data_IF_288347154191
#
_entry.id   IF_288347154191
#
_cell.length_a   1.000
_cell.length_b   1.000
_cell.length_c   1.000
_cell.angle_alpha   90.00
_cell.angle_beta   90.00
_cell.angle_gamma   90.00
#
_symmetry.space_group_name_H-M   'P 1'
#
loop_
_entity.id
_entity.type
_entity.pdbx_description
1 polymer ?
#
# COMPACT_ATOMS: atom_id res chain seq x y z
N UNK A 1 18.50 34.76 -39.05
CA UNK A 1 17.33 35.34 -38.44
C UNK A 1 16.80 34.86 -37.29
N UNK A 2 16.23 36.13 -35.64
CA UNK A 2 16.00 35.34 -34.92
C UNK A 2 14.56 34.44 -35.29
N UNK A 3 14.92 33.13 -35.01
CA UNK A 3 13.93 32.22 -35.30
C UNK A 3 14.46 31.12 -36.03
N UNK A 4 15.49 31.10 -36.41
CA UNK A 4 15.81 29.70 -37.07
C UNK A 4 16.26 28.71 -36.30
N UNK A 5 15.35 27.76 -36.26
CA UNK A 5 15.70 26.57 -35.78
C UNK A 5 16.61 25.60 -36.83
N UNK A 6 17.94 25.32 -35.97
CA UNK A 6 18.50 23.73 -37.08
C UNK A 6 18.16 22.57 -36.58
N UNK A 7 17.56 21.59 -37.19
CA UNK A 7 17.39 20.11 -36.75
C UNK A 7 19.03 19.86 -37.13
N UNK A 8 19.61 18.70 -36.44
CA UNK A 8 20.60 18.19 -36.26
C UNK A 8 19.95 16.72 -36.25
N UNK A 9 21.20 15.62 -36.18
CA UNK A 9 20.90 14.42 -35.96
C UNK A 9 20.53 14.55 -34.54
N UNK A 10 19.50 13.30 -34.54
CA UNK A 10 19.10 12.52 -32.98
C UNK A 10 20.08 11.95 -32.39
N UNK A 11 20.89 12.12 -30.97
CA UNK A 11 21.35 11.51 -30.30
C UNK A 11 20.72 10.35 -29.55
N UNK A 12 20.13 9.17 -29.26
CA UNK A 12 20.00 7.99 -28.40
C UNK A 12 21.35 7.55 -27.41
N UNK A 13 20.71 7.85 -25.95
CA UNK A 13 21.52 7.81 -25.11
C UNK A 13 20.66 6.24 -24.46
N UNK A 14 21.62 5.37 -23.97
CA UNK A 14 20.98 4.40 -23.50
C UNK A 14 22.34 3.86 -22.11
N UNK A 15 21.38 3.59 -20.48
CA UNK A 15 22.02 3.33 -19.43
C UNK A 15 21.67 1.41 -19.23
N UNK A 16 22.64 0.79 -18.92
CA UNK A 16 22.80 -0.03 -18.37
C UNK A 16 21.73 -0.24 -17.29
N UNK A 17 21.01 -2.01 -17.42
CA UNK A 17 20.22 -1.72 -16.59
C UNK A 17 20.40 -2.43 -15.13
N UNK A 18 21.98 -2.00 -14.88
CA UNK A 18 22.68 -1.85 -13.86
C UNK A 18 23.23 -0.50 -13.06
N UNK A 19 22.13 0.39 -14.07
CA UNK A 19 22.84 1.94 -13.94
C UNK A 19 21.73 2.04 -12.60
N UNK A 20 22.25 2.62 -11.36
CA UNK A 20 20.98 3.10 -9.97
C UNK A 20 19.79 4.48 -10.59
N UNK A 21 19.04 3.66 -10.08
CA UNK A 21 17.78 4.85 -10.09
C UNK A 21 18.16 6.25 -9.42
N UNK A 22 17.71 7.28 -10.32
CA UNK A 22 18.61 8.24 -9.78
C UNK A 22 19.57 9.27 -10.23
N UNK A 23 20.29 8.41 -10.97
CA UNK A 23 22.06 8.57 -11.53
C UNK A 23 21.72 9.87 -12.29
N UNK A 24 22.06 11.18 -11.74
CA UNK A 24 22.23 12.27 -12.36
C UNK A 24 23.54 12.23 -13.38
N UNK A 25 23.29 12.41 -14.98
CA UNK A 25 24.43 12.33 -15.65
C UNK A 25 24.45 13.92 -16.70
N UNK A 26 25.55 14.47 -16.34
CA UNK A 26 26.01 15.67 -16.63
C UNK A 26 26.65 15.49 -18.34
N UNK A 27 25.66 16.30 -19.06
CA UNK A 27 26.01 16.62 -20.77
C UNK A 27 26.64 18.00 -21.21
N UNK A 28 27.46 18.02 -21.44
CA UNK A 28 27.60 19.18 -22.27
C UNK A 28 28.04 19.14 -23.89
N UNK A 29 27.30 19.55 -24.42
CA UNK A 29 26.91 20.24 -26.04
C UNK A 29 27.95 20.88 -26.67
N UNK A 30 29.17 20.74 -28.06
CA UNK A 30 29.59 21.62 -28.21
C UNK A 30 29.02 22.03 -29.45
N UNK A 31 28.99 22.94 -29.60
CA UNK A 31 28.32 23.81 -30.68
C UNK A 31 29.44 24.71 -31.22
N UNK A 32 30.27 24.21 -32.61
CA UNK A 32 30.84 25.42 -33.54
C UNK A 32 30.16 25.70 -34.80
N UNK A 33 30.44 27.19 -35.01
CA UNK A 33 30.00 27.73 -35.93
C UNK A 33 30.66 29.02 -37.06
N UNK A 34 30.77 29.11 -37.92
CA UNK A 34 31.28 30.46 -38.30
C UNK A 34 30.96 31.58 -37.48
N UNK A 35 30.33 31.70 -36.59
CA UNK A 35 30.04 32.41 -35.70
C UNK A 35 30.43 32.78 -34.59
N UNK A 36 31.13 31.25 -33.98
CA UNK A 36 31.25 31.27 -32.80
C UNK A 36 31.43 30.02 -32.44
N UNK A 37 31.83 29.55 -30.74
CA UNK A 37 31.68 28.02 -30.21
C UNK A 37 30.74 28.45 -29.18
N UNK A 38 30.18 27.07 -28.64
CA UNK A 38 29.26 27.28 -27.57
C UNK A 38 29.00 25.80 -26.83
N UNK A 39 28.98 25.88 -25.30
CA UNK A 39 29.17 24.47 -24.36
C UNK A 39 28.00 24.24 -23.67
N UNK A 40 27.23 24.82 -23.95
CA UNK A 40 25.79 24.25 -23.20
C UNK A 40 25.31 23.12 -22.57
N UNK A 41 24.94 22.87 -21.08
CA UNK A 41 24.70 21.59 -20.31
C UNK A 41 23.66 21.81 -20.39
N UNK A 42 23.00 20.62 -20.03
CA UNK A 42 21.96 20.05 -19.45
C UNK A 42 22.36 18.46 -18.66
N UNK A 43 21.25 17.88 -17.64
CA UNK A 43 21.26 16.81 -17.05
C UNK A 43 20.02 16.03 -17.95
N UNK A 44 20.74 14.56 -17.81
CA UNK A 44 19.68 13.59 -17.51
C UNK A 44 19.41 12.95 -16.62
N UNK A 45 18.45 12.21 -16.33
CA UNK A 45 18.09 11.90 -14.90
C UNK A 45 18.20 9.64 -15.31
N UNK A 46 18.90 8.96 -14.68
CA UNK A 46 18.25 7.44 -15.00
C UNK A 46 17.10 6.85 -14.52
N UNK A 47 16.53 6.48 -15.01
CA UNK A 47 15.24 6.22 -14.10
C UNK A 47 14.61 7.26 -12.94
N UNK A 48 13.34 6.63 -12.17
CA UNK A 48 12.99 7.88 -11.14
C UNK A 48 14.07 8.07 -9.95
N UNK A 49 14.65 8.79 -9.78
CA UNK A 49 15.61 8.87 -8.30
C UNK A 49 14.42 8.64 -7.50
N UNK A 50 15.41 7.46 -6.31
CA UNK A 50 14.80 7.13 -4.88
C UNK A 50 14.74 8.76 -4.59
N UNK A 51 13.19 9.10 -4.64
CA UNK A 51 12.92 10.05 -3.26
C UNK A 51 13.64 9.73 -2.00
N UNK A 52 14.23 10.75 -1.15
CA UNK A 52 14.64 10.22 0.31
C UNK A 52 13.09 10.18 0.64
N UNK A 53 12.83 8.23 0.82
CA UNK A 53 11.34 8.28 1.12
C UNK A 53 10.67 8.75 2.47
N UNK A 54 10.07 8.98 2.94
CA UNK A 54 9.40 8.58 4.31
C UNK A 54 9.76 7.54 4.71
N UNK A 55 9.64 7.97 6.67
CA UNK A 55 9.62 6.77 7.27
C UNK A 55 8.00 6.47 7.47
N UNK A 56 7.08 7.69 7.40
CA UNK A 56 5.75 7.81 7.52
C UNK A 56 4.76 8.22 6.29
N UNK A 57 3.64 7.78 6.05
CA UNK A 57 2.61 8.54 4.68
C UNK A 57 1.24 8.23 5.33
N UNK A 58 0.69 9.25 5.58
CA UNK A 58 -0.72 9.22 5.72
C UNK A 58 -1.42 9.22 4.05
N UNK A 59 -2.20 7.99 4.14
CA UNK A 59 -3.76 7.95 3.49
C UNK A 59 -4.50 8.96 3.92
N UNK A 60 -5.57 9.85 2.60
CA UNK A 60 -6.04 10.84 3.54
C UNK A 60 -7.21 11.54 2.25
N UNK A 61 -7.12 10.20 1.05
CA UNK A 61 -8.16 11.12 0.27
C UNK A 61 -9.35 10.81 0.82
N UNK A 62 -10.07 9.16 1.21
CA UNK A 62 -11.00 9.23 1.42
C UNK A 62 -11.56 9.71 2.77
N UNK A 63 -12.99 9.04 3.19
CA UNK A 63 -13.93 9.08 4.23
C UNK A 63 -12.60 8.88 5.61
N UNK A 64 -12.19 7.75 5.54
CA UNK A 64 -11.19 7.54 6.22
C UNK A 64 -9.61 8.27 6.50
N UNK A 65 -8.39 8.21 7.32
CA UNK A 65 -7.60 8.13 7.20
C UNK A 65 -6.58 7.71 7.94
N UNK A 66 -5.56 6.99 7.32
CA UNK A 66 -4.12 5.41 8.58
C UNK A 66 -3.37 6.08 7.75
N UNK A 67 -1.69 6.48 8.90
CA UNK A 67 -1.04 6.29 8.66
C UNK A 67 -0.43 5.01 8.88
N UNK A 68 0.45 5.03 7.38
CA UNK A 68 1.40 3.46 6.98
C UNK A 68 2.84 4.13 7.58
N UNK A 69 3.81 3.18 7.83
CA UNK A 69 4.90 3.21 7.83
C UNK A 69 5.55 1.98 7.20
N UNK A 70 7.23 2.13 7.14
CA UNK A 70 7.85 1.76 7.02
C UNK A 70 8.82 0.58 7.79
N UNK A 71 8.05 0.35 8.88
CA UNK A 71 8.85 0.05 10.25
C UNK A 71 7.69 -1.56 10.96
N UNK A 72 6.99 -1.96 10.20
CA UNK A 72 6.17 -2.99 10.88
C UNK A 72 4.86 -2.39 11.39
N UNK A 73 5.12 -1.12 12.04
CA UNK A 73 3.98 -0.38 12.79
C UNK A 73 2.94 0.19 11.64
N UNK A 74 1.39 0.61 12.38
CA UNK A 74 0.70 0.78 11.50
C UNK A 74 0.48 2.28 12.53
N UNK A 75 0.04 3.23 11.97
CA UNK A 75 -1.13 4.43 12.25
C UNK A 75 0.53 5.50 13.00
N UNK A 76 1.02 4.91 13.42
CA UNK A 76 2.61 5.42 14.16
C UNK A 76 3.65 4.90 14.16
N UNK A 77 4.68 5.25 13.67
CA UNK A 77 6.05 5.15 13.74
C UNK A 77 6.91 4.45 15.13
N UNK A 78 6.32 5.11 16.39
CA UNK A 78 6.55 4.37 17.76
C UNK A 78 5.22 4.25 18.46
N UNK A 79 4.82 3.91 19.50
CA UNK A 79 3.52 3.76 20.32
C UNK A 79 3.10 5.58 20.74
N UNK A 80 2.30 6.23 20.99
CA UNK A 80 1.89 7.64 21.07
C UNK A 80 2.78 8.48 22.31
N UNK A 81 3.52 8.71 22.23
CA UNK A 81 4.26 9.80 23.01
C UNK A 81 3.95 11.08 22.43
N UNK A 82 4.62 12.61 23.01
CA UNK A 82 4.44 13.82 22.48
C UNK A 82 5.25 14.10 21.35
N UNK A 83 6.11 13.36 20.53
CA UNK A 83 7.03 13.54 19.24
C UNK A 83 6.79 12.54 18.43
N UNK A 84 5.55 11.90 18.30
CA UNK A 84 5.48 10.57 17.53
C UNK A 84 4.86 11.18 16.10
N UNK A 85 5.42 10.53 14.67
CA UNK A 85 5.31 10.71 13.50
C UNK A 85 3.64 9.74 13.21
N UNK A 86 3.05 10.33 12.20
CA UNK A 86 1.81 9.61 11.86
C UNK A 86 0.24 10.56 12.85
N UNK A 87 -0.47 9.71 12.41
CA UNK A 87 -1.89 10.72 12.58
C UNK A 87 -3.06 8.88 12.53
N UNK A 88 -2.47 7.85 13.02
CA UNK A 88 -3.18 6.59 13.48
C UNK A 88 -4.20 6.30 12.60
N UNK A 89 -5.50 6.23 12.63
CA UNK A 89 -6.56 5.90 11.75
C UNK A 89 -8.10 6.71 12.34
N UNK A 90 -8.38 7.69 11.90
CA UNK A 90 -8.79 8.50 11.82
C UNK A 90 -10.30 7.97 10.87
N UNK A 91 -11.90 8.30 11.97
CA UNK A 91 -12.69 7.64 11.30
C UNK A 91 -14.08 8.54 11.79
N UNK A 92 -15.17 9.53 11.64
CA UNK A 92 -14.72 9.72 10.32
C UNK A 92 -13.14 10.91 10.10
N UNK A 93 -13.07 11.45 8.65
CA UNK A 93 -11.75 11.45 8.77
C UNK A 93 -11.03 12.53 9.47
N UNK A 94 -11.81 13.83 9.68
CA UNK A 94 -11.49 14.78 10.33
C UNK A 94 -11.59 14.70 12.25
N UNK A 95 -12.00 13.05 12.51
CA UNK A 95 -12.09 13.23 13.84
C UNK A 95 -10.37 12.52 14.61
N UNK A 96 -10.51 12.92 16.07
CA UNK A 96 -8.93 12.34 16.15
C UNK A 96 -9.42 10.50 15.99
N UNK A 97 -7.84 10.02 16.06
CA UNK A 97 -7.62 9.00 16.06
C UNK A 97 -8.23 7.85 16.88
N UNK A 98 -8.47 6.66 16.41
CA UNK A 98 -9.37 5.90 17.08
C UNK A 98 -7.98 4.54 17.43
N UNK A 99 -7.27 5.02 16.77
CA UNK A 99 -5.97 4.25 16.92
C UNK A 99 -4.98 4.32 17.91
N UNK A 100 -4.61 3.71 18.91
CA UNK A 100 -3.61 4.06 19.84
C UNK A 100 -2.41 3.51 19.37
N UNK A 101 -1.99 2.04 18.98
CA UNK A 101 -1.21 1.86 18.23
C UNK A 101 -1.33 0.19 17.38
N UNK A 102 -0.78 -0.14 16.39
CA UNK A 102 -0.71 -1.03 16.00
C UNK A 102 0.44 -1.95 15.18
N UNK A 103 0.70 -2.89 14.83
CA UNK A 103 1.68 -3.25 14.25
C UNK A 103 1.73 -4.59 13.04
N UNK A 104 1.95 -4.47 12.43
CA UNK A 104 2.12 -6.12 11.35
C UNK A 104 3.56 -7.16 12.17
N UNK A 105 2.45 -8.19 12.30
CA UNK A 105 3.48 -9.28 12.48
C UNK A 105 3.64 -10.41 11.78
N UNK A 106 4.89 -11.09 11.90
CA UNK A 106 5.50 -12.91 11.45
C UNK A 106 5.95 -13.29 12.39
N UNK A 107 5.40 -14.77 12.30
CA UNK A 107 6.00 -15.36 13.17
C UNK A 107 5.47 -17.07 13.10
N UNK A 108 6.54 -17.74 13.45
CA UNK A 108 6.69 -19.23 13.13
C UNK A 108 6.43 -20.21 14.91
N UNK A 109 6.97 -19.65 15.65
CA UNK A 109 6.95 -19.82 16.89
C UNK A 109 7.74 -18.98 18.02
N UNK A 110 7.40 -18.92 19.46
CA UNK A 110 7.52 -18.49 20.51
C UNK A 110 9.02 -17.89 20.72
N UNK A 111 10.10 -18.45 20.01
CA UNK A 111 11.24 -17.75 19.31
C UNK A 111 11.38 -17.29 18.40
N UNK A 112 9.99 -17.06 17.56
CA UNK A 112 10.60 -16.08 15.98
C UNK A 112 8.87 -15.19 16.35
N UNK A 113 9.16 -14.18 16.62
CA UNK A 113 7.64 -13.17 16.12
C UNK A 113 8.49 -11.71 15.80
N UNK A 114 8.26 -10.95 14.77
CA UNK A 114 8.90 -9.80 14.04
C UNK A 114 7.80 -9.01 14.02
N UNK A 115 7.73 -8.23 15.05
CA UNK A 115 7.08 -6.77 15.07
C UNK A 115 7.42 -5.83 15.50
N UNK A 116 6.56 -4.78 15.62
CA UNK A 116 6.52 -3.69 16.26
C UNK A 116 6.46 -2.90 18.06
N UNK A 117 5.93 -4.26 18.45
CA UNK A 117 5.22 -3.30 19.47
C UNK A 117 6.23 -4.03 20.81
N UNK A 118 6.00 -3.07 22.19
CA UNK A 118 6.43 -3.33 23.14
C UNK A 118 7.43 -4.89 23.05
N UNK A 119 9.18 -4.55 23.32
CA UNK A 119 9.60 -5.37 23.79
C UNK A 119 9.58 -5.75 25.45
N UNK A 120 9.99 -7.05 26.09
CA UNK A 120 10.24 -7.14 27.33
C UNK A 120 11.62 -7.34 27.64
N UNK A 121 12.70 -6.28 28.79
CA UNK A 121 11.47 -5.56 29.50
C UNK A 121 10.98 -4.19 29.29
N UNK A 122 9.84 -3.84 29.99
CA UNK A 122 9.07 -2.23 29.64
C UNK A 122 9.84 -1.37 29.26
N UNK A 123 11.30 -1.28 29.56
CA UNK A 123 11.98 -0.19 29.69
C UNK A 123 12.51 -0.31 28.39
N UNK A 124 12.39 -1.03 27.16
CA UNK A 124 12.84 -1.21 25.96
C UNK A 124 12.69 -0.32 25.10
N UNK A 125 11.59 -0.07 25.15
CA UNK A 125 10.67 0.66 23.59
C UNK A 125 9.78 -0.32 23.13
N UNK A 126 10.10 -0.22 21.47
CA UNK A 126 9.15 -1.07 20.51
C UNK A 126 10.08 -1.90 20.22
N UNK A 127 9.88 -2.81 19.92
CA UNK A 127 10.59 -4.01 19.24
C UNK A 127 11.13 -3.42 17.55
N UNK A 128 12.39 -3.47 17.60
CA UNK A 128 12.87 -3.58 15.85
C UNK A 128 13.40 -4.17 14.90
N UNK A 129 12.50 -5.34 14.86
CA UNK A 129 13.03 -6.34 14.42
C UNK A 129 12.71 -6.60 13.22
N UNK A 130 11.69 -5.26 12.06
CA UNK A 130 11.44 -5.09 11.13
C UNK A 130 13.14 -3.65 10.99
N UNK A 131 13.73 -4.07 9.69
CA UNK A 131 14.70 -3.20 9.36
C UNK A 131 14.10 -2.30 8.14
N UNK A 132 14.23 -1.02 7.75
CA UNK A 132 13.94 -0.66 6.28
C UNK A 132 15.13 -1.18 5.28
N UNK A 133 14.58 -1.42 4.28
CA UNK A 133 15.13 -1.58 3.05
C UNK A 133 15.37 -1.10 1.89
N UNK A 134 13.90 -0.28 2.15
CA UNK A 134 13.57 0.70 0.98
C UNK A 134 12.70 1.29 1.52
N UNK A 135 12.32 2.99 1.72
CA UNK A 135 11.82 3.70 2.26
C UNK A 135 10.45 4.31 2.02
N UNK A 136 9.49 4.29 2.55
CA UNK A 136 8.24 4.19 2.30
C UNK A 136 7.99 5.80 0.93
N UNK A 137 7.50 5.18 0.13
CA UNK A 137 7.19 6.54 -1.16
C UNK A 137 5.55 6.19 -2.04
N UNK A 138 5.28 7.51 -2.58
CA UNK A 138 4.23 6.96 -3.26
C UNK A 138 4.45 7.15 -4.54
N UNK A 139 3.67 5.95 -5.01
CA UNK A 139 3.78 5.39 -6.71
C UNK A 139 2.95 5.94 -7.24
N UNK A 140 3.42 6.42 -8.06
CA UNK A 140 2.35 7.76 -9.00
C UNK A 140 3.13 7.50 -10.65
N UNK A 141 1.71 7.02 -11.47
CA UNK A 141 0.43 7.23 -10.93
C UNK A 141 0.17 6.08 -9.68
N UNK A 142 -0.83 5.88 -9.46
CA UNK A 142 -1.32 4.98 -8.48
C UNK A 142 -1.59 3.51 -9.08
N UNK A 143 -1.50 2.32 -8.09
CA UNK A 143 -1.49 1.42 -8.47
C UNK A 143 -2.82 0.83 -8.82
N UNK A 144 -3.33 0.84 -7.70
CA UNK A 144 -5.14 0.85 -7.27
C UNK A 144 -5.52 2.28 -6.51
N UNK A 145 -6.46 2.53 -7.03
CA UNK A 145 -6.86 3.64 -5.79
C UNK A 145 -6.57 4.74 -6.40
N UNK A 146 -6.55 6.15 -5.65
CA UNK A 146 -6.36 7.40 -5.61
C UNK A 146 -5.03 7.74 -5.11
N UNK A 147 -4.66 6.60 -3.93
CA UNK A 147 -3.24 6.71 -3.64
C UNK A 147 -2.73 5.60 -3.05
N UNK A 148 -1.73 5.05 -3.47
CA UNK A 148 -0.85 4.21 -3.50
C UNK A 148 0.51 4.33 -2.73
N UNK A 149 0.88 3.69 -2.07
CA UNK A 149 2.16 4.09 -0.89
C UNK A 149 2.98 2.59 -0.84
N UNK A 150 4.50 2.45 -1.12
CA UNK A 150 4.94 1.28 -1.33
C UNK A 150 5.89 1.34 -0.17
N UNK A 151 6.18 0.39 1.11
CA UNK A 151 7.93 0.36 1.66
C UNK A 151 7.92 -1.34 1.56
N UNK A 152 9.51 -1.33 1.75
CA UNK A 152 10.23 -2.88 1.78
C UNK A 152 10.85 -2.24 2.83
N UNK A 153 10.94 -3.64 4.11
CA UNK A 153 11.51 -4.06 4.73
C UNK A 153 11.85 -5.06 5.38
N UNK A 154 13.08 -5.83 5.75
CA UNK A 154 12.86 -7.50 6.14
C UNK A 154 13.53 -7.51 8.33
N UNK A 155 13.15 -8.76 8.24
CA UNK A 155 13.50 -9.48 9.49
C UNK A 155 14.68 -9.24 10.13
N UNK A 156 15.97 -8.31 9.26
CA UNK A 156 17.15 -8.56 9.60
C UNK A 156 17.40 -7.57 11.37
N UNK A 157 16.38 -7.29 11.59
CA UNK A 157 16.46 -6.75 13.10
C UNK A 157 16.08 -7.56 14.39
N UNK A 158 15.53 -8.95 14.30
CA UNK A 158 15.21 -9.56 15.00
C UNK A 158 16.75 -10.31 15.60
N UNK A 159 16.59 -11.02 16.40
CA UNK A 159 17.63 -11.90 16.99
C UNK A 159 18.23 -12.97 16.40
N UNK A 160 17.29 -13.39 15.84
CA UNK A 160 17.62 -14.31 15.06
C UNK A 160 16.66 -14.75 13.73
N UNK A 161 17.53 -13.89 12.92
CA UNK A 161 16.57 -13.51 11.53
C UNK A 161 16.33 -14.93 10.48
N UNK A 162 15.26 -14.62 9.69
CA UNK A 162 14.92 -15.86 8.84
C UNK A 162 15.47 -15.31 7.80
N UNK A 163 15.73 -13.89 7.20
CA UNK A 163 15.87 -13.51 5.95
C UNK A 163 14.57 -13.06 5.26
N UNK A 164 13.45 -12.82 5.63
CA UNK A 164 12.37 -12.54 5.36
C UNK A 164 12.23 -11.23 4.82
N UNK A 165 11.89 -10.99 3.84
CA UNK A 165 11.72 -9.48 3.45
C UNK A 165 10.25 -9.28 2.80
N UNK A 166 9.93 -8.17 3.41
CA UNK A 166 8.24 -8.45 3.55
C UNK A 166 8.33 -6.80 2.32
N UNK A 167 7.57 -6.30 1.12
CA UNK A 167 7.04 -5.52 0.43
C UNK A 167 5.09 -5.17 0.80
N UNK A 168 5.41 -3.72 1.30
CA UNK A 168 4.48 -3.51 1.74
C UNK A 168 3.59 -2.44 0.53
N UNK A 169 2.23 -2.82 0.51
CA UNK A 169 1.23 -2.18 -0.79
C UNK A 169 0.12 -1.67 0.11
N UNK A 170 -0.17 -0.58 0.22
CA UNK A 170 -1.34 0.80 0.85
C UNK A 170 -1.96 0.96 -0.10
N UNK A 171 -3.31 1.23 -0.30
CA UNK A 171 -3.78 1.27 -0.75
C UNK A 171 -5.08 2.95 -0.43
N UNK A 172 -5.37 3.70 -0.73
CA UNK A 172 -6.64 4.31 -0.39
C UNK A 172 -7.96 4.61 -1.83
N UNK A 173 -9.10 5.18 -1.77
CA UNK A 173 -9.63 5.89 -2.59
C UNK A 173 -10.35 6.33 -2.00
N UNK A 174 -11.09 7.72 -2.93
CA UNK A 174 -12.49 8.32 -2.22
C UNK A 174 -13.23 8.81 -3.49
N UNK A 175 -13.64 7.50 -3.72
CA UNK A 175 -14.75 7.18 -4.69
C UNK A 175 -16.09 6.46 -3.99
N UNK A 176 -17.06 6.76 -4.02
CA UNK A 176 -18.05 6.79 -3.01
C UNK A 176 -18.72 5.10 -2.96
N UNK A 177 -18.59 4.88 -1.58
CA UNK A 177 -18.81 3.18 -1.57
C UNK A 177 -17.17 2.36 -0.87
N UNK A 178 -15.76 3.23 -1.34
CA UNK A 178 -14.59 2.54 -0.87
C UNK A 178 -14.33 3.61 -0.65
N UNK A 179 -14.34 4.34 0.01
CA UNK A 179 -13.92 5.51 1.03
C UNK A 179 -13.83 5.25 2.55
N UNK A 180 -14.35 4.09 2.91
CA UNK A 180 -14.37 4.30 4.38
C UNK A 180 -13.22 3.00 4.94
N UNK A 181 -12.40 3.06 3.92
CA UNK A 181 -11.41 1.96 4.20
C UNK A 181 -9.82 2.38 3.81
N UNK A 182 -8.91 1.17 4.42
CA UNK A 182 -7.65 1.48 3.75
C UNK A 182 -7.42 0.40 3.48
N UNK A 183 -6.67 -0.68 2.19
CA UNK A 183 -6.07 -1.28 2.17
C UNK A 183 -4.35 -1.91 2.49
N UNK A 184 -4.11 -2.38 2.87
CA UNK A 184 -2.64 -2.69 3.36
C UNK A 184 -2.50 -4.30 2.73
N UNK A 185 -1.18 -4.56 1.78
CA UNK A 185 -1.47 -5.87 1.13
C UNK A 185 0.18 -5.90 1.50
N UNK A 186 0.85 -7.33 1.48
CA UNK A 186 2.09 -7.05 2.07
C UNK A 186 2.55 -8.56 1.23
N UNK A 187 3.92 -8.58 1.12
CA UNK A 187 4.44 -9.75 0.38
C UNK A 187 5.76 -10.08 0.96
N UNK A 188 5.42 -11.22 1.33
CA UNK A 188 6.75 -11.88 2.31
C UNK A 188 7.05 -13.03 1.82
N UNK A 189 8.36 -12.44 1.35
CA UNK A 189 9.32 -13.45 0.46
C UNK A 189 10.50 -13.79 1.48
N UNK A 190 10.92 -15.27 1.55
CA UNK A 190 11.57 -16.16 1.58
C UNK A 190 13.31 -15.78 0.87
N UNK A 191 13.87 -14.99 1.59
CA UNK A 191 15.03 -14.52 0.86
C UNK A 191 16.59 -15.72 1.45
N UNK A 192 16.04 -15.64 2.13
CA UNK A 192 16.57 -16.75 3.25
C UNK A 192 17.51 -18.05 2.71
N UNK A 193 18.35 -18.49 2.92
CA UNK A 193 18.99 -20.18 2.66
C UNK A 193 18.63 -21.31 2.72
N UNK A 194 17.51 -21.50 3.80
CA UNK A 194 16.66 -21.98 4.35
C UNK A 194 14.80 -22.23 4.28
N UNK A 195 14.43 -23.21 4.57
CA UNK A 195 13.02 -22.73 3.86
C UNK A 195 12.33 -22.45 5.59
N UNK A 196 11.64 -21.61 6.18
CA UNK A 196 10.65 -21.14 6.88
C UNK A 196 9.20 -21.59 6.61
N UNK A 197 8.88 -22.66 7.51
CA UNK A 197 7.53 -23.47 7.72
C UNK A 197 6.70 -22.68 8.57
N UNK A 198 5.43 -23.22 8.43
CA UNK A 198 4.49 -22.86 9.73
C UNK A 198 4.84 -21.36 10.35
N UNK A 199 4.47 -20.50 9.13
CA UNK A 199 4.88 -19.15 9.36
C UNK A 199 3.08 -18.37 9.47
N UNK A 200 3.05 -17.62 10.25
CA UNK A 200 1.47 -16.96 10.59
C UNK A 200 2.02 -15.40 10.19
N UNK A 201 1.28 -15.08 9.82
CA UNK A 201 1.05 -13.28 9.79
C UNK A 201 -0.13 -12.97 9.96
N UNK A 202 -0.08 -11.51 10.72
CA UNK A 202 -1.57 -11.07 11.29
C UNK A 202 -1.31 -9.68 11.63
N UNK A 203 -2.16 -8.92 11.86
CA UNK A 203 -1.94 -7.18 12.52
C UNK A 203 -2.81 -7.46 13.93
N UNK A 204 -2.38 -6.86 14.60
CA UNK A 204 -3.22 -6.31 16.00
C UNK A 204 -2.99 -4.97 16.23
N UNK A 205 -4.23 -4.29 16.58
CA UNK A 205 -4.36 -3.09 16.97
C UNK A 205 -4.87 -2.76 17.93
N UNK A 206 -4.65 -1.74 18.57
CA UNK A 206 -5.28 -1.24 19.69
C UNK A 206 -6.13 0.12 19.73
N UNK A 207 -7.14 -0.13 19.58
CA UNK A 207 -8.22 1.17 19.72
C UNK A 207 -8.36 2.00 21.15
N UNK A 208 -8.23 3.14 20.75
CA UNK A 208 -8.96 3.84 21.83
C UNK A 208 -10.02 4.74 21.67
N UNK A 209 -10.97 3.86 21.34
CA UNK A 209 -12.29 4.61 20.63
C UNK A 209 -13.22 5.56 22.00
N UNK A 210 -13.21 6.68 21.31
CA UNK A 210 -13.84 8.38 22.27
C UNK A 210 -12.79 8.47 23.29
N UNK A 211 -13.22 8.60 24.79
CA UNK A 211 -12.94 9.61 25.65
C UNK A 211 -12.00 8.50 26.80
N UNK A 212 -12.08 7.18 26.31
CA UNK A 212 -11.52 6.60 27.34
C UNK A 212 -11.69 4.63 26.97
N UNK A 213 -10.54 4.33 26.91
CA UNK A 213 -10.19 2.79 26.23
C UNK A 213 -11.15 2.37 27.52
N UNK A 214 -11.48 2.14 28.79
CA UNK A 214 -12.14 1.13 29.66
C UNK A 214 -13.76 1.06 29.54
N UNK A 215 -14.03 1.71 28.28
CA UNK A 215 -15.12 1.78 28.15
C UNK A 215 -15.58 1.00 26.58
N UNK A 216 -14.55 0.68 25.86
CA UNK A 216 -14.48 -0.27 24.61
C UNK A 216 -14.83 -1.72 24.75
N UNK A 217 -15.52 -1.68 23.81
CA UNK A 217 -15.90 -3.73 23.51
C UNK A 217 -15.35 -4.19 22.19
N UNK A 218 -14.94 -5.25 22.18
CA UNK A 218 -14.59 -5.85 21.14
C UNK A 218 -15.49 -7.05 20.19
N UNK A 219 -15.53 -7.38 19.19
CA UNK A 219 -16.32 -8.44 18.85
C UNK A 219 -15.57 -9.05 16.95
N UNK A 220 -15.56 -9.89 17.09
CA UNK A 220 -15.23 -10.70 15.84
C UNK A 220 -16.70 -11.30 14.97
N UNK A 221 -15.95 -10.54 13.61
CA UNK A 221 -17.19 -11.18 12.71
C UNK A 221 -16.55 -12.88 12.04
N UNK A 222 -16.64 -14.04 11.65
CA UNK A 222 -16.00 -14.86 11.04
C UNK A 222 -16.50 -15.29 9.95
N UNK A 223 -17.45 -14.97 9.65
CA UNK A 223 -18.08 -14.56 7.91
C UNK A 223 -16.99 -13.63 7.01
N UNK A 224 -17.30 -12.73 7.89
CA UNK A 224 -16.60 -11.50 7.11
C UNK A 224 -15.00 -11.30 7.32
N UNK A 225 -14.63 -12.63 8.40
CA UNK A 225 -12.86 -12.38 8.53
C UNK A 225 -12.37 -11.33 8.96
N UNK A 226 -13.41 -10.64 10.32
CA UNK A 226 -13.22 -9.24 10.79
C UNK A 226 -13.21 -9.54 12.41
N UNK A 227 -12.53 -8.44 12.45
CA UNK A 227 -12.38 -8.11 14.24
C UNK A 227 -12.39 -6.56 14.55
N UNK A 228 -13.85 -5.77 15.07
CA UNK A 228 -13.30 -4.88 15.35
C UNK A 228 -14.08 -4.22 16.81
N UNK A 229 -13.58 -3.03 17.05
CA UNK A 229 -14.25 -2.43 18.50
C UNK A 229 -14.90 -1.15 18.19
N UNK A 230 -16.16 -0.99 19.40
CA UNK A 230 -16.26 0.24 19.37
C UNK A 230 -16.59 0.93 21.07
N UNK A 231 -17.27 2.19 21.19
CA UNK A 231 -17.70 2.15 22.69
C UNK A 231 -18.62 1.52 22.56
N UNK A 232 -18.59 0.95 24.24
CA UNK A 232 -19.85 0.39 25.07
C UNK A 232 -21.16 0.96 24.67
N UNK A 233 -21.15 2.03 24.62
CA UNK A 233 -22.61 3.01 24.56
C UNK A 233 -22.91 3.69 23.45
N UNK A 234 -21.86 3.38 22.49
CA UNK A 234 -22.20 3.65 21.11
C UNK A 234 -21.44 3.38 20.10
N UNK A 235 -22.09 3.21 18.96
CA UNK A 235 -21.81 2.28 17.97
C UNK A 235 -20.67 2.99 16.83
N UNK A 236 -20.69 4.78 16.88
CA UNK A 236 -20.16 5.64 16.25
C UNK A 236 -19.34 6.46 17.09
N UNK A 237 -17.68 6.15 16.36
CA UNK A 237 -17.66 5.05 15.41
C UNK A 237 -17.42 3.74 15.43
N UNK A 238 -17.66 2.85 14.96
CA UNK A 238 -17.27 1.50 14.71
C UNK A 238 -15.65 0.88 13.80
N UNK A 239 -14.71 0.63 14.28
CA UNK A 239 -13.93 0.42 13.90
C UNK A 239 -13.13 -0.93 13.44
N UNK A 240 -12.22 -1.67 12.74
CA UNK A 240 -11.93 -2.80 12.63
C UNK A 240 -10.62 -3.21 11.78
N UNK A 241 -10.45 -4.35 11.37
CA UNK A 241 -9.01 -4.78 10.88
C UNK A 241 -9.71 -6.28 9.66
N UNK A 242 -10.33 -6.19 8.65
CA UNK A 242 -10.17 -7.85 7.98
C UNK A 242 -9.70 -7.70 7.42
N UNK A 243 -9.39 -9.26 7.38
CA UNK A 243 -8.52 -10.52 6.43
C UNK A 243 -9.39 -9.94 4.89
N UNK A 244 -8.38 -9.86 3.78
CA UNK A 244 -8.85 -9.50 2.41
C UNK A 244 -8.14 -11.35 1.93
N UNK A 245 -6.96 -11.44 1.94
CA UNK A 245 -6.80 -12.56 1.97
C UNK A 245 -5.48 -13.12 3.11
N UNK A 246 -5.11 -14.40 2.70
CA UNK A 246 -5.95 -15.50 2.25
C UNK A 246 -7.56 -15.58 2.19
N UNK A 247 -8.34 -16.17 1.94
CA UNK A 247 -9.77 -16.26 1.83
C UNK A 247 -10.31 -17.24 3.14
N UNK A 248 -9.08 -17.17 4.13
CA UNK A 248 -9.22 -17.63 5.01
C UNK A 248 -8.45 -17.25 6.21
N UNK A 249 -8.80 -17.47 7.73
CA UNK A 249 -8.21 -17.02 8.86
C UNK A 249 -7.73 -18.02 9.70
N UNK A 250 -6.61 -17.75 10.39
CA UNK A 250 -5.68 -18.71 11.85
C UNK A 250 -6.73 -18.18 13.12
N UNK A 251 -6.63 -16.78 13.05
CA UNK A 251 -7.49 -16.45 14.40
C UNK A 251 -8.34 -14.80 14.22
N UNK A 252 -9.05 -14.89 15.14
CA UNK A 252 -9.71 -13.30 15.38
C UNK A 252 -10.21 -13.57 16.42
N UNK A 253 -9.52 -12.48 17.42
CA UNK A 253 -9.22 -12.15 18.52
C UNK A 253 -9.14 -10.91 19.31
N UNK A 254 -10.50 -10.92 20.24
CA UNK A 254 -10.24 -9.53 21.25
C UNK A 254 -9.29 -9.93 22.24
N UNK A 255 -8.26 -8.89 22.49
CA UNK A 255 -7.23 -9.00 23.74
C UNK A 255 -7.30 -8.10 24.72
N UNK A 256 -7.60 -9.04 25.77
CA UNK A 256 -7.73 -8.13 27.01
C UNK A 256 -6.71 -7.68 27.65
N UNK A 257 -6.03 -6.42 27.29
CA UNK A 257 -5.22 -5.44 28.34
C UNK A 257 -4.74 -6.10 29.55
N UNK A 258 -6.08 -6.50 30.34
CA UNK A 258 -5.58 -6.75 31.70
C UNK A 258 -4.88 -8.19 31.63
N UNK A 259 -5.30 -9.11 31.27
CA UNK A 259 -4.53 -10.07 31.38
C UNK A 259 -3.36 -10.01 30.44
N UNK A 260 -3.01 -10.06 29.28
CA UNK A 260 -2.44 -9.97 28.28
C UNK A 260 -1.07 -8.84 28.13
N UNK A 261 -1.63 -7.55 28.31
CA UNK A 261 -0.75 -6.61 28.38
C UNK A 261 -0.06 -5.50 29.93
N UNK A 262 -1.08 -5.34 30.20
CA UNK A 262 -0.69 -4.85 31.86
C UNK A 262 -0.08 -5.56 32.59
N UNK A 263 0.00 -7.22 33.09
CA UNK A 263 0.44 -7.85 33.85
C UNK A 263 2.40 -7.79 33.56
N UNK A 264 2.86 -7.47 32.16
CA UNK A 264 4.30 -7.30 31.82
C UNK A 264 4.48 -5.72 31.23
N UNK A 265 3.40 -4.86 31.09
CA UNK A 265 3.64 -4.03 30.21
C UNK A 265 3.83 -3.68 28.62
N UNK A 266 3.70 -5.47 27.83
CA UNK A 266 3.80 -5.85 26.93
C UNK A 266 3.27 -6.70 26.90
N UNK A 267 2.68 -7.57 24.99
CA UNK A 267 2.75 -8.80 25.38
C UNK A 267 3.95 -9.94 24.75
N UNK A 268 4.67 -10.63 25.60
CA UNK A 268 5.62 -11.70 25.11
C UNK A 268 5.67 -11.91 23.93
N UNK A 269 6.50 -12.29 23.47
CA UNK A 269 6.71 -13.65 22.04
C UNK A 269 5.62 -14.40 22.16
N UNK A 270 6.03 -15.04 23.36
CA UNK A 270 5.40 -16.41 22.99
C UNK A 270 3.17 -16.32 23.53
N UNK A 271 2.93 -15.03 24.29
CA UNK A 271 1.81 -14.78 23.70
C UNK A 271 1.69 -14.43 22.31
N UNK A 272 1.97 -13.54 21.89
CA UNK A 272 1.82 -12.85 20.30
C UNK A 272 1.32 -14.45 19.36
N UNK A 273 2.66 -14.94 19.49
CA UNK A 273 2.75 -16.54 18.88
C UNK A 273 1.06 -17.24 19.21
N UNK A 274 0.72 -17.27 19.92
CA UNK A 274 -0.24 -17.85 20.44
C UNK A 274 -1.70 -17.71 20.14
N UNK A 275 -1.42 -15.99 20.28
CA UNK A 275 -2.47 -14.92 19.69
C UNK A 275 -2.95 -15.34 17.72
N UNK A 276 -1.38 -15.78 17.11
CA UNK A 276 -1.30 -15.61 16.16
C UNK A 276 -1.79 -17.20 15.20
N UNK A 277 -1.21 -17.92 16.34
CA UNK A 277 -1.52 -19.10 15.73
C UNK A 277 -3.13 -20.12 15.98
N UNK A 278 -3.78 -19.44 16.78
CA UNK A 278 -4.79 -18.95 17.48
C UNK A 278 -5.01 -20.50 18.52
N UNK A 279 -3.89 -20.20 19.36
CA UNK A 279 -3.47 -20.94 20.37
C UNK A 279 -4.33 -20.65 22.20
N UNK A 280 -4.31 -18.85 21.67
CA UNK A 280 -5.47 -18.07 22.69
C UNK A 280 -6.51 -17.72 22.13
N UNK A 281 -7.26 -17.80 22.27
CA UNK A 281 -8.53 -17.34 20.97
C UNK A 281 -9.84 -16.85 22.56
N UNK A 282 -10.06 -15.89 22.21
CA UNK A 282 -11.57 -14.66 22.92
C UNK A 282 -11.73 -13.89 21.92
N UNK A 283 -13.00 -14.33 20.70
CA UNK A 283 -13.75 -13.67 19.77
C UNK A 283 -14.41 -12.84 20.58
N UNK A 284 -14.73 -12.15 21.23
CA UNK A 284 -15.56 -11.12 22.13
C UNK A 284 -14.83 -10.49 23.24
N UNK A 285 -15.41 -9.56 23.47
CA UNK A 285 -14.83 -9.16 24.72
C UNK A 285 -15.91 -9.52 25.51
N UNK A 286 -16.04 -9.87 26.69
CA UNK A 286 -17.04 -10.27 27.91
C UNK A 286 -17.58 -9.13 28.91
N UNK A 287 -16.74 -7.71 28.79
CA UNK A 287 -17.17 -6.44 29.47
C UNK A 287 -16.55 -5.29 28.75
N UNK A 288 -17.29 -4.00 29.44
CA UNK A 288 -16.48 -2.46 28.66
C UNK A 288 -15.02 -3.22 29.58
N UNK A 289 -13.86 -2.79 28.75
CA UNK A 289 -12.28 -2.65 28.92
C UNK A 289 -11.70 -1.88 28.22
N UNK A 290 -10.40 -1.64 28.48
CA UNK A 290 -9.22 -1.69 27.13
C UNK A 290 -9.37 -2.73 26.62
N UNK A 291 -8.78 -2.94 25.29
CA UNK A 291 -9.40 -4.01 24.11
C UNK A 291 -8.21 -3.47 23.64
N UNK A 292 -7.58 -4.95 22.77
CA UNK A 292 -6.89 -4.49 21.35
C UNK A 292 -7.75 -5.41 20.41
N UNK A 293 -7.44 -5.62 19.31
CA UNK A 293 -7.83 -6.91 18.25
C UNK A 293 -6.85 -7.23 17.27
N UNK A 294 -6.89 -8.43 17.24
CA UNK A 294 -6.09 -9.29 16.27
C UNK A 294 -6.83 -10.17 15.20
N UNK A 295 -6.00 -9.67 14.16
CA UNK A 295 -6.30 -10.98 12.74
C UNK A 295 -5.31 -11.59 12.82
N UNK A 296 -5.07 -12.87 11.91
CA UNK A 296 -4.03 -13.44 11.45
C UNK A 296 -4.60 -14.35 10.48
N UNK A 297 -3.61 -15.00 9.43
CA UNK A 297 -3.34 -15.89 9.03
C UNK A 297 -2.64 -16.96 8.71
N UNK A 298 -2.65 -18.17 8.04
CA UNK A 298 -1.44 -18.85 7.89
C UNK A 298 -2.24 -20.77 8.57
N UNK A 299 -1.15 -21.26 9.16
CA UNK A 299 0.05 -21.38 8.64
C UNK A 299 0.30 -21.74 7.46
N UNK A 300 1.80 -20.89 6.56
CA UNK A 300 2.48 -21.52 5.28
C UNK A 300 3.44 -21.23 5.59
N UNK A 301 4.04 -22.10 4.45
CA UNK A 301 5.62 -22.62 4.25
C UNK A 301 6.07 -21.43 3.58
N UNK A 302 7.47 -21.46 3.40
CA UNK A 302 7.58 -20.34 2.44
C UNK A 302 9.63 -21.45 1.65
N UNK A 303 9.59 -21.44 1.00
CA UNK A 303 10.80 -21.94 0.61
C UNK A 303 12.09 -21.67 0.15
N UNK A 304 13.14 -21.43 -0.18
CA UNK A 304 14.10 -20.09 -0.63
C UNK A 304 13.55 -19.66 -1.96
N UNK A 305 13.16 -18.36 -1.56
CA UNK A 305 12.99 -17.39 -3.30
C UNK A 305 11.19 -17.46 -3.05
N UNK A 306 10.95 -18.49 -2.40
CA UNK A 306 8.79 -18.59 -2.56
C UNK A 306 8.47 -16.95 -1.70
N UNK A 307 7.51 -16.57 -1.82
CA UNK A 307 6.78 -15.32 -1.60
C UNK A 307 5.30 -16.10 -1.62
N UNK A 308 4.67 -15.25 0.08
CA UNK A 308 3.07 -15.70 0.10
C UNK A 308 2.64 -14.07 0.59
N UNK A 309 1.68 -13.96 -0.01
CA UNK A 309 1.03 -12.93 0.22
C UNK A 309 -0.42 -12.90 0.84
N UNK A 310 -0.74 -11.30 1.96
CA UNK A 310 -1.18 -11.51 2.77
C UNK A 310 -1.82 -10.12 2.83
N UNK A 311 -3.17 -9.93 2.98
CA UNK A 311 -3.95 -8.35 2.81
C UNK A 311 -4.79 -8.50 3.88
N UNK A 312 -4.78 -7.18 4.16
CA UNK A 312 -6.07 -6.94 5.15
C UNK A 312 -6.45 -5.49 4.90
N UNK A 313 -7.62 -5.03 5.46
CA UNK A 313 -7.99 -3.91 5.41
C UNK A 313 -8.37 -3.26 6.90
N UNK A 314 -7.87 -1.47 7.32
CA UNK A 314 -8.61 -0.74 8.06
C UNK A 314 -9.70 -0.44 8.07
N UNK A 315 -10.95 -0.49 8.03
CA UNK A 315 -12.40 0.13 7.89
C UNK A 315 -12.81 0.39 8.85
N UNK A 316 -13.98 1.73 9.26
CA UNK A 316 -14.86 2.29 9.80
C UNK A 316 -15.86 2.67 9.07
N UNK A 317 -16.88 2.42 10.30
CA UNK A 317 -18.30 2.33 9.77
C UNK A 317 -18.95 3.55 11.57
N UNK A 318 -19.85 3.91 10.88
CA UNK A 318 -20.37 4.66 11.32
C UNK A 318 -21.62 4.02 12.48
N UNK A 319 -21.83 2.94 12.48
CA UNK A 319 -22.87 1.83 13.25
C UNK A 319 -21.70 0.66 12.52
N UNK A 320 -22.31 -0.76 13.44
CA UNK A 320 -21.79 -2.26 13.22
C UNK A 320 -21.94 -2.66 12.02
N UNK A 321 -23.77 -2.16 11.93
CA UNK A 321 -24.09 -2.21 10.45
C UNK A 321 -23.12 -1.75 9.14
N UNK A 322 -22.87 -0.42 9.04
CA UNK A 322 -22.00 0.03 8.15
C UNK A 322 -20.82 -0.04 8.17
N UNK A 323 -20.20 -0.49 9.12
CA UNK A 323 -18.69 -1.07 9.44
C UNK A 323 -18.92 -2.43 8.69
N UNK A 324 -19.72 -3.36 8.79
CA UNK A 324 -19.69 -4.87 7.76
C UNK A 324 -20.33 -4.58 6.40
N UNK A 325 -21.49 -3.55 5.79
CA UNK A 325 -21.31 -3.02 4.26
C UNK A 325 -19.93 -2.85 3.98
N UNK A 326 -18.85 -2.24 5.07
CA UNK A 326 -17.73 -0.99 4.29
C UNK A 326 -16.93 -2.28 4.33
N UNK A 327 -16.82 -3.34 5.33
CA UNK A 327 -16.00 -4.14 5.13
C UNK A 327 -16.06 -5.16 3.77
N UNK A 328 -17.31 -5.69 3.40
CA UNK A 328 -17.70 -6.19 2.42
C UNK A 328 -17.67 -5.18 0.73
N UNK A 329 -17.79 -3.83 0.84
CA UNK A 329 -16.51 -2.91 0.07
C UNK A 329 -15.35 -2.95 -0.32
N UNK A 330 -14.85 -3.41 0.90
CA UNK A 330 -12.90 -3.61 0.73
C UNK A 330 -12.61 -4.93 0.10
N UNK A 331 -13.32 -5.88 0.42
CA UNK A 331 -13.00 -7.36 0.10
C UNK A 331 -13.37 -7.18 -1.84
N UNK A 332 -14.79 -6.56 -2.15
CA UNK A 332 -15.10 -6.40 -3.38
C UNK A 332 -13.80 -5.16 -4.12
N UNK A 333 -13.27 -4.41 -3.88
CA UNK A 333 -12.55 -3.10 -3.78
C UNK A 333 -11.20 -4.50 -4.06
N UNK A 334 -11.03 -4.90 -2.95
CA UNK A 334 -9.45 -5.86 -3.24
C UNK A 334 -9.72 -7.06 -3.96
N UNK A 335 -10.87 -7.75 -4.30
CA UNK A 335 -10.85 -8.66 -5.13
C UNK A 335 -10.56 -8.28 -6.70
N UNK A 336 -11.56 -6.99 -7.19
CA UNK A 336 -11.17 -6.15 -8.62
C UNK A 336 -9.75 -5.67 -8.78
N UNK A 337 -9.04 -5.35 -7.42
CA UNK A 337 -7.67 -4.84 -8.26
C UNK A 337 -6.54 -5.74 -7.71
N UNK A 338 -6.86 -7.20 -7.36
CA UNK A 338 -5.39 -7.92 -7.42
C UNK A 338 -4.47 -8.17 -8.33
N UNK A 339 -4.84 -8.19 -9.18
CA UNK A 339 -4.02 -8.19 -10.77
C UNK A 339 -2.72 -6.60 -10.32
N UNK A 340 -3.05 -6.18 -10.01
CA UNK A 340 -2.23 -4.61 -8.93
C UNK A 340 -1.72 -4.79 -8.25
N UNK A 341 -1.92 -5.48 -7.61
CA UNK A 341 -1.35 -5.86 -6.21
C UNK A 341 -0.20 -7.16 -6.71
N UNK A 342 -0.16 -7.96 -7.72
CA UNK A 342 0.63 -9.16 -7.76
C UNK A 342 1.27 -8.83 -9.16
N UNK A 343 2.20 -7.79 -8.86
CA UNK A 343 3.44 -7.36 -10.02
C UNK A 343 4.53 -9.00 -10.28
N UNK A 344 4.77 -9.50 -9.00
CA UNK A 344 5.71 -10.57 -9.32
C UNK A 344 4.96 -12.22 -9.79
N UNK A 345 3.85 -12.31 -9.80
CA UNK A 345 3.34 -13.13 -11.07
C UNK A 345 3.66 -13.31 -12.24
N UNK A 346 5.02 -13.23 -12.27
CA UNK A 346 5.58 -13.74 -14.02
C UNK A 346 4.80 -13.04 -14.78
N UNK A 347 4.52 -12.18 -14.86
CA UNK A 347 4.18 -11.05 -16.26
C UNK A 347 5.37 -11.50 -16.27
N UNK A 348 6.21 -12.50 -16.93
CA UNK A 348 7.47 -12.04 -17.64
C UNK A 348 7.24 -10.73 -18.13
N UNK A 349 8.07 -9.72 -18.56
CA UNK A 349 8.15 -8.51 -18.95
C UNK A 349 7.87 -8.05 -20.19
N UNK A 350 6.44 -9.07 -21.18
CA UNK A 350 6.43 -8.24 -22.13
C UNK A 350 5.68 -7.40 -21.76
N UNK A 351 6.46 -5.96 -21.61
CA UNK A 351 6.43 -4.51 -22.11
C UNK A 351 4.83 -4.61 -22.82
N UNK A 352 3.35 -4.87 -22.12
CA UNK A 352 2.42 -5.06 -22.92
C UNK A 352 2.30 -4.42 -24.06
N UNK A 353 2.15 -4.84 -24.87
CA UNK A 353 2.02 -4.59 -26.30
C UNK A 353 2.12 -3.14 -26.71
N UNK A 354 2.37 -1.92 -26.63
CA UNK A 354 1.74 -0.58 -27.77
C UNK A 354 0.68 0.07 -27.40
N UNK A 355 0.72 0.80 -25.67
CA UNK A 355 -0.43 1.73 -25.81
C UNK A 355 0.02 2.83 -26.85
N UNK A 356 -0.90 3.09 -27.31
CA UNK A 356 -0.26 3.99 -28.79
C UNK A 356 -1.50 5.35 -28.44
N UNK A 357 -0.93 6.26 -27.92
CA UNK A 357 -2.00 7.91 -28.01
C UNK A 357 -1.21 8.28 -29.29
N UNK A 358 -2.23 8.89 -29.90
CA UNK A 358 -2.17 9.70 -31.20
C UNK A 358 -3.25 10.38 -31.23
N UNK A 359 -3.37 11.60 -31.94
CA UNK A 359 -1.45 12.45 -31.79
C UNK A 359 -1.04 12.54 -30.06
N UNK A 360 0.34 12.80 -29.76
CA UNK A 360 0.55 13.12 -28.52
C UNK A 360 2.35 13.49 -29.05
N UNK A 361 2.10 15.08 -28.59
CA UNK A 361 1.65 15.96 -28.34
C UNK A 361 -0.33 15.81 -28.84
N UNK A 362 -0.90 16.38 -28.19
CA UNK A 362 -2.00 16.93 -28.47
C UNK A 362 -2.72 18.54 -28.07
N UNK A 363 -3.51 18.52 -28.66
CA UNK A 363 -4.06 20.16 -28.67
C UNK A 363 -5.68 19.92 -28.08
N UNK A 364 -6.49 19.14 -28.24
CA UNK A 364 -7.48 19.53 -28.14
C UNK A 364 -8.18 17.51 -28.16
N UNK A 365 -7.85 16.79 -28.83
CA UNK A 365 -8.28 15.31 -28.57
C UNK A 365 -7.17 14.50 -28.79
N UNK A 366 -6.99 13.25 -28.53
CA UNK A 366 -5.94 12.17 -28.56
C UNK A 366 -6.82 10.69 -28.29
N UNK A 367 -6.27 9.74 -29.23
CA UNK A 367 -6.96 8.57 -28.99
C UNK A 367 -5.67 7.74 -29.08
N UNK A 368 -6.30 7.16 -27.52
CA UNK A 368 -5.37 5.86 -26.66
C UNK A 368 -6.07 4.42 -27.24
N UNK A 369 -5.08 3.99 -28.62
CA UNK A 369 -5.19 2.72 -28.27
C UNK A 369 -4.56 1.27 -27.76
N UNK A 370 -5.11 0.28 -27.26
CA UNK A 370 -4.52 -0.77 -26.79
C UNK A 370 -5.16 -2.20 -27.16
N UNK A 371 -4.41 -2.82 -26.68
CA UNK A 371 -4.47 -4.78 -27.10
C UNK A 371 -5.36 -5.57 -25.97
N UNK A 372 -6.12 -6.20 -25.98
CA UNK A 372 -6.36 -7.14 -25.02
C UNK A 372 -6.50 -8.28 -25.99
N UNK A 373 -5.39 -9.32 -25.17
CA UNK A 373 -5.07 -11.05 -25.65
C UNK A 373 -6.16 -11.65 -24.66
N UNK A 374 -6.47 -11.72 -23.70
CA UNK A 374 -7.51 -12.07 -22.36
C UNK A 374 -8.79 -11.35 -22.26
N UNK A 375 -9.62 -12.10 -22.52
CA UNK A 375 -11.08 -11.04 -22.31
C UNK A 375 -11.55 -10.37 -21.17
N UNK A 376 -11.92 -9.70 -20.61
CA UNK A 376 -12.05 -9.39 -19.31
C UNK A 376 -12.23 -7.75 -19.24
N UNK A 377 -12.58 -7.36 -17.67
CA UNK A 377 -12.72 -5.95 -17.31
C UNK A 377 -11.24 -5.09 -18.25
N UNK A 378 -11.85 -3.84 -18.86
CA UNK A 378 -11.09 -3.29 -18.90
C UNK A 378 -10.73 -1.93 -17.97
N UNK A 379 -10.20 -1.24 -17.74
CA UNK A 379 -10.06 -0.10 -17.46
C UNK A 379 -9.06 1.00 -17.67
N UNK A 380 -9.82 2.43 -18.27
CA UNK A 380 -8.79 3.44 -18.87
C UNK A 380 -9.10 4.45 -18.16
N UNK A 381 -7.97 4.88 -17.40
CA UNK A 381 -7.84 6.67 -16.72
C UNK A 381 -6.69 7.45 -17.39
N UNK A 382 -7.07 8.74 -16.70
CA UNK A 382 -6.15 9.93 -17.47
C UNK A 382 -5.99 10.44 -16.07
N UNK A 383 -4.53 10.38 -15.61
CA UNK A 383 -4.52 11.03 -14.08
C UNK A 383 -3.29 12.57 -14.34
N UNK A 384 -3.52 13.35 -13.61
CA UNK A 384 -2.47 14.58 -13.78
C UNK A 384 -1.23 13.99 -13.39
N UNK A 385 -0.39 14.84 -13.08
CA UNK A 385 1.06 14.74 -12.41
C UNK A 385 1.27 14.63 -11.09
N UNK A 386 0.03 15.08 -10.68
CA UNK A 386 0.12 14.80 -9.12
C UNK A 386 -0.54 13.05 -8.80
N UNK A 387 -0.72 12.57 -9.77
CA UNK A 387 -1.51 11.24 -9.66
C UNK A 387 -3.07 11.69 -9.50
N UNK A 388 -3.62 12.63 -9.88
CA UNK A 388 -5.19 12.25 -9.32
C UNK A 388 -5.98 12.24 -10.54
N UNK A 389 -6.54 11.17 -10.94
CA UNK A 389 -7.74 10.57 -11.85
C UNK A 389 -8.74 11.94 -12.17
N UNK A 390 -8.19 12.53 -13.73
CA UNK A 390 -8.77 13.66 -14.22
C UNK A 390 -9.94 13.03 -14.78
N UNK A 391 -9.99 11.73 -15.43
CA UNK A 391 -11.28 11.14 -15.95
C UNK A 391 -11.38 9.93 -16.27
N UNK A 392 -12.34 9.00 -16.46
CA UNK A 392 -12.24 7.49 -16.60
C UNK A 392 -13.08 7.33 -17.99
N UNK A 393 -12.45 7.06 -19.01
CA UNK A 393 -12.37 6.77 -20.38
C UNK A 393 -13.35 5.28 -21.06
N UNK A 394 -12.78 4.45 -20.07
CA UNK A 394 -13.23 3.23 -20.17
C UNK A 394 -13.36 2.44 -18.78
N UNK A 395 -14.51 2.22 -18.64
CA UNK A 395 -14.72 0.66 -18.07
C UNK A 395 -15.93 -0.19 -17.96
N UNK A 396 -15.14 -1.34 -18.56
CA UNK A 396 -16.58 -2.28 -19.21
C UNK A 396 -15.40 -3.61 -19.59
N UNK A 397 -16.66 -4.62 -19.80
CA UNK A 397 -16.09 -5.73 -19.96
C UNK A 397 -15.26 -5.54 -21.65
N UNK A 398 -14.15 -6.09 -22.25
CA UNK A 398 -13.96 -5.88 -23.26
C UNK A 398 -13.36 -7.91 -23.98
N UNK A 399 -13.70 -8.19 -25.31
CA UNK A 399 -13.39 -8.93 -25.83
C UNK A 399 -11.89 -8.98 -26.14
N UNK A 400 -11.02 -10.49 -26.75
CA UNK A 400 -10.21 -9.83 -27.50
C UNK A 400 -10.18 -9.45 -28.71
N UNK A 401 -9.07 -8.82 -28.81
CA UNK A 401 -8.75 -7.70 -30.14
C UNK A 401 -8.20 -6.44 -29.34
N UNK A 402 -8.54 -5.35 -30.62
CA UNK A 402 -7.38 -4.05 -30.53
C UNK A 402 -9.06 -3.36 -30.33
N UNK A 403 -8.89 -1.97 -29.01
CA UNK A 403 -9.70 -1.40 -29.04
C UNK A 403 -9.26 0.25 -28.82
N UNK A 404 -9.78 1.37 -28.44
CA UNK A 404 -9.75 2.43 -28.47
C UNK A 404 -10.68 3.28 -27.71
N UNK A 405 -9.97 4.20 -27.07
CA UNK A 405 -10.75 5.27 -26.15
C UNK A 405 -10.18 6.66 -26.87
N UNK A 406 -11.16 7.70 -26.89
CA UNK A 406 -11.01 9.12 -27.32
C UNK A 406 -11.28 10.15 -26.51
N UNK A 407 -10.26 10.45 -25.82
CA UNK A 407 -10.00 11.81 -24.73
C UNK A 407 -10.00 13.26 -25.05
N UNK A 408 -11.03 13.58 -25.04
CA UNK A 408 -11.19 15.29 -25.22
C UNK A 408 -10.88 15.79 -23.69
N UNK A 409 -9.72 16.81 -23.93
CA UNK A 409 -9.14 17.30 -22.74
C UNK A 409 -9.12 19.15 -23.04
N UNK A 410 -10.17 19.41 -23.84
CA UNK A 410 -10.05 21.38 -24.26
C UNK A 410 -10.51 21.86 -23.15
N UNK A 411 -11.00 21.84 -22.02
CA UNK A 411 -11.18 22.53 -20.47
C UNK A 411 -9.90 22.39 -19.98
N UNK A 412 -8.77 21.43 -19.97
CA UNK A 412 -7.82 21.32 -19.38
C UNK A 412 -6.63 22.31 -19.62
N UNK A 413 -5.90 22.21 -18.61
CA UNK A 413 -4.30 22.98 -18.28
C UNK A 413 -3.50 22.28 -19.60
N UNK A 414 -2.67 22.91 -20.04
CA UNK A 414 -1.68 22.83 -21.02
C UNK A 414 -0.83 22.44 -19.70
N UNK A 415 0.08 20.76 -19.99
CA UNK A 415 0.69 19.90 -19.04
C UNK A 415 0.52 18.67 -19.49
N UNK A 416 1.22 17.89 -18.41
CA UNK A 416 2.08 16.36 -18.70
C UNK A 416 0.69 15.56 -17.91
N UNK A 417 -0.36 14.63 -18.69
CA UNK A 417 -1.08 14.11 -18.22
C UNK A 417 -0.40 12.67 -18.08
N UNK A 418 -0.67 11.23 -17.47
CA UNK A 418 -0.92 9.97 -17.72
C UNK A 418 -1.94 9.03 -17.80
N UNK A 419 -1.90 8.26 -19.10
CA UNK A 419 -2.78 7.57 -19.13
C UNK A 419 -3.13 6.31 -18.63
N UNK A 420 -3.27 5.45 -18.06
CA UNK A 420 -3.28 3.91 -17.51
C UNK A 420 -4.11 3.11 -18.15
N UNK A 421 -3.90 1.89 -18.44
CA UNK A 421 -4.99 1.00 -19.29
C UNK A 421 -4.35 -0.36 -18.61
N UNK A 422 -5.48 -0.71 -17.39
CA UNK A 422 -5.55 -1.72 -16.55
C UNK A 422 -6.78 -2.60 -17.69
N UNK A 423 -5.76 -4.37 -17.96
CA UNK A 423 -6.79 -5.11 -18.25
C UNK A 423 -5.99 -6.63 -17.67
N UNK A 424 -6.77 -7.56 -17.83
CA UNK A 424 -6.18 -8.91 -17.45
C UNK A 424 -5.11 -9.33 -18.22
N UNK A 425 -4.40 -8.83 -18.68
CA UNK A 425 -3.35 -9.22 -19.69
C UNK A 425 -1.96 -8.38 -18.57
N UNK A 426 -2.74 -7.40 -18.07
CA UNK A 426 -1.34 -6.39 -17.27
C UNK A 426 -2.13 -5.51 -17.09
N UNK A 427 -1.19 -4.42 -17.48
CA UNK A 427 -0.88 -2.72 -16.90
C UNK A 427 -0.06 -2.35 -17.59
N UNK A 428 -0.74 -1.26 -18.66
CA UNK A 428 0.21 -0.66 -19.76
C UNK A 428 0.20 1.35 -18.52
N UNK A 429 1.16 2.27 -19.02
CA UNK A 429 1.06 3.75 -18.64
C UNK A 429 1.40 4.10 -19.94
N UNK A 430 0.68 5.69 -20.02
CA UNK A 430 1.79 6.40 -21.15
C UNK A 430 1.19 7.67 -21.17
N UNK A 431 2.65 8.47 -21.27
CA UNK A 431 2.42 10.18 -21.17
C UNK A 431 1.92 10.82 -22.03
N UNK A 432 1.10 11.86 -21.52
CA UNK A 432 0.33 12.52 -22.50
C UNK A 432 0.41 13.89 -22.55
N UNK A 433 0.87 14.53 -23.73
CA UNK A 433 1.38 15.80 -23.37
C UNK A 433 0.38 16.98 -24.16
N UNK A 434 -0.29 17.79 -23.53
CA UNK A 434 -1.44 18.38 -23.71
C UNK A 434 -0.94 19.66 -24.58
N UNK A 435 -0.75 19.94 -25.45
CA UNK A 435 -0.11 20.95 -26.27
C UNK A 435 -1.17 21.76 -26.85
N UNK A 436 -1.00 23.34 -26.97
CA UNK A 436 -2.30 23.58 -27.53
C UNK A 436 -1.94 23.73 -29.36
#
# INVERSE_FOLDING_TARGET
NPGDTSRGDRYRVTASNSTPPGTTIPFTVRVTSSEGSWDPTFQLVIGAPSQPGAVVMNHDTGYCKLTVTALGSIGYDEPPAYLDLGSGFSYPKASASQLYYSSFLVGNSAGYVADRFYGQPPSGGPNTDFRIVDSLRAILPPGAGDEHFRAVYNDAGHSSPKGLRIIQHSHQNAASGYDDFVVLAYDIANTGASAVNGLFAGIFADFDIGSSPTTNTATSDTIRRLSYMRQASSANPTVGVKILAPASFANLVAIDHARWVYPDSCMTDNQKFRLLNGSIVLRNSNRSYDWSVGTSVGPFDLAPGASQRVAFAFVGGTSEANLTTNADSAQSWYDRNTALFDPEQNLGIRDARGIVCTPNPFRNTTRITYQVETPGRVLVHVFDVTGRIITTLVDRMETVGRHHADWDARNLARGVYLVKVVHPDGIATEKLLLAR
#
